data_IF_657792938827
#
_entry.id   IF_657792938827
#
_cell.length_a   1.000
_cell.length_b   1.000
_cell.length_c   1.000
_cell.angle_alpha   90.00
_cell.angle_beta   90.00
_cell.angle_gamma   90.00
#
_symmetry.space_group_name_H-M   'P 1'
#
loop_
_entity.id
_entity.type
_entity.pdbx_description
1 polymer ?
#
# COMPACT_ATOMS: atom_id res chain seq x y z
N UNK A 1 -17.08 16.43 4.99
CA UNK A 1 -16.21 15.81 4.42
C UNK A 1 -15.33 15.32 5.75
N UNK A 2 -15.42 14.24 6.21
CA UNK A 2 -14.26 13.93 7.08
C UNK A 2 -13.47 13.28 6.61
N UNK A 3 -11.76 13.85 6.40
CA UNK A 3 -10.75 13.51 6.40
C UNK A 3 -10.07 12.48 7.49
N UNK A 4 -10.34 10.92 7.51
CA UNK A 4 -9.71 10.42 8.32
C UNK A 4 -8.02 10.23 8.52
N UNK A 5 -7.89 11.15 8.95
CA UNK A 5 -6.15 10.80 9.08
C UNK A 5 -5.76 9.33 9.44
N UNK A 6 -5.71 8.54 8.47
CA UNK A 6 -5.48 7.09 8.53
C UNK A 6 -3.40 7.37 9.01
N UNK A 7 -3.07 6.53 9.91
CA UNK A 7 -1.97 6.29 10.76
C UNK A 7 -0.87 6.17 10.43
N UNK A 8 0.49 6.35 9.81
CA UNK A 8 1.22 5.31 8.88
C UNK A 8 1.81 4.29 9.64
N UNK A 9 1.48 4.04 11.18
CA UNK A 9 1.98 3.22 11.60
C UNK A 9 0.86 1.75 11.24
N UNK A 10 -0.74 2.21 11.13
CA UNK A 10 -1.58 1.69 10.50
C UNK A 10 -1.56 0.68 9.52
N UNK A 11 -0.62 1.44 8.44
CA UNK A 11 -0.54 0.72 6.95
C UNK A 11 0.73 -0.35 6.98
N UNK A 12 1.91 0.22 7.92
CA UNK A 12 2.82 -0.31 8.16
C UNK A 12 2.44 -1.70 8.44
N UNK A 13 1.25 -2.03 9.64
CA UNK A 13 1.09 -2.67 10.38
C UNK A 13 0.44 -3.99 9.12
N UNK A 14 -0.67 -3.16 7.96
CA UNK A 14 -1.55 -3.95 7.44
C UNK A 14 0.01 -5.18 6.15
N UNK A 15 0.70 -4.01 6.29
CA UNK A 15 1.71 -4.56 4.87
C UNK A 15 2.56 -5.53 5.37
N UNK A 16 2.74 -5.65 6.75
CA UNK A 16 3.38 -6.42 7.14
C UNK A 16 2.79 -7.79 7.32
N UNK A 17 1.46 -7.32 7.44
CA UNK A 17 0.34 -8.60 7.56
C UNK A 17 0.15 -9.74 6.58
N UNK A 18 0.52 -8.44 5.73
CA UNK A 18 0.21 -8.82 4.08
C UNK A 18 1.34 -9.79 3.43
N UNK A 19 2.73 -9.22 3.93
CA UNK A 19 4.07 -10.09 3.60
C UNK A 19 4.17 -11.04 3.70
N UNK A 20 3.14 -11.89 4.47
CA UNK A 20 3.33 -13.47 5.12
C UNK A 20 2.69 -14.21 3.89
N UNK A 21 2.03 -13.31 2.87
CA UNK A 21 0.95 -13.92 1.76
C UNK A 21 1.91 -13.96 0.86
N UNK A 22 2.11 -15.27 -0.69
CA UNK A 22 2.83 -15.23 -1.73
C UNK A 22 2.63 -14.69 -2.43
N UNK A 23 3.50 -13.70 -3.21
CA UNK A 23 3.34 -12.43 -3.85
C UNK A 23 2.62 -12.56 -5.07
N UNK A 24 2.04 -11.87 -5.44
CA UNK A 24 1.15 -11.67 -6.89
C UNK A 24 1.49 -10.24 -7.23
N UNK A 25 1.43 -10.62 -9.02
CA UNK A 25 1.81 -9.20 -9.55
C UNK A 25 0.37 -8.17 -9.23
N UNK A 26 1.19 -6.95 -9.34
CA UNK A 26 0.18 -5.83 -9.35
C UNK A 26 -0.35 -5.82 -10.59
N UNK A 27 -2.15 -5.55 -10.32
CA UNK A 27 -3.06 -5.20 -11.31
C UNK A 27 -2.65 -4.25 -12.36
N UNK A 28 -2.21 -4.39 -13.31
CA UNK A 28 -1.88 -3.35 -14.52
C UNK A 28 -2.89 -2.39 -14.30
N UNK A 29 -3.99 -2.04 -13.55
CA UNK A 29 -4.75 -1.17 -14.18
C UNK A 29 -4.44 -0.01 -13.18
N UNK A 30 -3.91 -0.64 -11.70
CA UNK A 30 -3.47 -0.09 -10.69
C UNK A 30 -2.00 0.75 -11.39
N UNK A 31 -1.01 0.62 -12.06
CA UNK A 31 -0.11 0.95 -12.62
C UNK A 31 -0.25 1.91 -13.62
N UNK A 32 -1.17 1.80 -14.58
CA UNK A 32 -1.49 2.83 -15.40
C UNK A 32 -2.33 4.02 -14.69
N UNK A 33 -3.36 3.61 -13.27
CA UNK A 33 -4.01 4.96 -13.12
C UNK A 33 -2.53 5.75 -12.24
N UNK A 34 -1.78 5.22 -11.46
CA UNK A 34 -1.15 5.19 -10.68
C UNK A 34 -0.08 6.76 -11.83
N UNK A 35 0.34 5.68 -12.70
CA UNK A 35 1.45 6.47 -14.00
C UNK A 35 0.67 8.21 -14.68
N UNK A 36 -0.02 7.89 -14.78
CA UNK A 36 -1.24 8.80 -15.12
C UNK A 36 -1.17 9.82 -13.84
N UNK A 37 -1.64 9.65 -12.48
CA UNK A 37 -1.91 10.65 -11.52
C UNK A 37 -0.59 11.49 -11.30
N UNK A 38 0.37 10.01 -11.27
CA UNK A 38 1.87 11.22 -11.29
C UNK A 38 2.27 12.19 -12.61
N UNK A 39 1.74 11.42 -13.83
CA UNK A 39 2.16 12.46 -14.74
C UNK A 39 1.29 13.73 -14.92
N UNK A 40 0.28 13.29 -14.20
CA UNK A 40 -0.36 15.20 -14.27
C UNK A 40 0.04 15.66 -12.43
N UNK A 41 1.26 16.26 -12.47
CA UNK A 41 1.19 17.71 -11.69
C UNK A 41 2.30 16.67 -10.55
N UNK A 42 2.84 15.40 -10.76
CA UNK A 42 3.07 14.80 -9.48
C UNK A 42 1.61 14.66 -8.46
N UNK A 43 0.83 13.87 -8.73
CA UNK A 43 -0.65 13.51 -8.49
C UNK A 43 -0.17 12.72 -7.24
N UNK A 44 -0.02 12.63 -6.09
CA UNK A 44 0.58 11.88 -5.17
C UNK A 44 -0.93 11.57 -3.79
N UNK A 45 -1.82 13.28 -4.48
CA UNK A 45 -3.07 12.68 -3.50
C UNK A 45 -4.02 11.67 -4.00
N UNK A 46 -3.88 11.67 -5.50
CA UNK A 46 -4.83 10.74 -6.21
C UNK A 46 -3.99 9.30 -6.12
N UNK A 47 -2.49 9.30 -6.22
CA UNK A 47 -1.84 7.71 -5.70
C UNK A 47 -2.45 7.27 -4.40
N UNK A 48 -2.23 8.16 -3.49
CA UNK A 48 -2.63 7.73 -1.90
C UNK A 48 -3.85 7.09 -1.78
N UNK A 49 -5.12 7.85 -2.71
CA UNK A 49 -6.55 7.33 -2.77
C UNK A 49 -6.52 5.89 -3.29
N UNK A 50 -5.81 5.88 -4.55
CA UNK A 50 -5.19 4.42 -5.26
C UNK A 50 -5.23 3.73 -4.11
N UNK A 51 -3.80 3.87 -3.18
CA UNK A 51 -3.42 3.04 -2.48
C UNK A 51 -4.56 2.97 -1.24
N UNK A 52 -5.42 3.44 -0.89
CA UNK A 52 -6.45 3.71 0.09
C UNK A 52 -8.01 2.42 -0.63
N UNK A 53 -8.25 2.53 -1.98
CA UNK A 53 -9.42 2.18 -2.50
C UNK A 53 -8.23 0.34 -2.58
N UNK A 54 -7.49 -0.19 -3.10
CA UNK A 54 -6.53 -1.24 -2.69
C UNK A 54 -6.75 -1.56 -1.56
N UNK A 55 -6.48 -1.09 -0.17
CA UNK A 55 -6.46 -1.70 0.96
C UNK A 55 -8.23 -2.37 1.27
N UNK A 56 -8.88 -1.66 0.61
CA UNK A 56 -10.50 -2.05 0.83
C UNK A 56 -11.09 -3.19 -0.10
N UNK A 57 -10.39 -3.80 -1.26
CA UNK A 57 -10.59 -3.99 -2.35
C UNK A 57 -10.49 -5.42 -1.64
N UNK A 58 -11.69 -6.36 -1.58
CA UNK A 58 -11.58 -8.12 -1.01
C UNK A 58 -11.37 -8.64 -2.16
N UNK A 59 -11.33 -8.29 -3.35
CA UNK A 59 -11.13 -8.48 -5.24
C UNK A 59 -9.28 -8.77 -5.24
N UNK A 60 -8.74 -8.02 -3.99
CA UNK A 60 -7.40 -7.79 -4.48
C UNK A 60 -6.33 -8.68 -3.09
N UNK A 61 -5.73 -9.79 -4.07
CA UNK A 61 -4.86 -10.68 -3.16
C UNK A 61 -4.35 -10.04 -1.89
N UNK A 62 -4.67 -10.69 -0.84
CA UNK A 62 -2.91 -9.57 0.04
C UNK A 62 -1.48 -9.80 -0.36
N UNK A 63 -0.72 -10.66 -1.62
CA UNK A 63 0.05 -10.83 -1.53
C UNK A 63 0.05 -9.57 -2.93
N UNK A 64 -0.90 -9.14 -3.72
CA UNK A 64 -0.65 -8.17 -4.64
C UNK A 64 -1.13 -7.08 -4.32
N UNK A 65 -1.74 -6.72 -2.90
CA UNK A 65 -1.83 -5.65 -2.07
C UNK A 65 -0.62 -5.10 -1.47
N UNK A 66 0.35 -6.10 -0.85
CA UNK A 66 1.81 -6.27 -0.75
C UNK A 66 2.84 -5.21 -1.70
N UNK A 67 2.47 -5.99 -2.65
CA UNK A 67 3.37 -5.42 -4.37
C UNK A 67 2.97 -4.15 -4.33
N UNK A 68 1.93 -4.20 -4.59
CA UNK A 68 1.40 -2.88 -4.38
C UNK A 68 1.52 -1.55 -3.53
N UNK A 69 1.78 -2.10 -2.50
CA UNK A 69 1.90 -1.05 -1.41
C UNK A 69 3.72 -0.90 -1.64
N UNK A 70 4.39 -1.71 -1.42
CA UNK A 70 5.92 -1.82 -1.56
C UNK A 70 6.43 -0.98 -3.15
N UNK A 71 5.82 -1.59 -4.29
CA UNK A 71 5.77 -0.19 -5.29
C UNK A 71 5.61 1.13 -4.91
N UNK A 72 4.55 1.21 -4.57
CA UNK A 72 4.33 2.98 -4.57
C UNK A 72 5.12 3.46 -3.47
N UNK A 73 5.39 2.85 -2.28
CA UNK A 73 6.45 2.91 -1.34
C UNK A 73 7.63 3.55 -1.50
N UNK A 74 8.40 3.01 -2.79
CA UNK A 74 9.82 3.35 -3.13
C UNK A 74 9.57 4.22 -4.27
N UNK A 75 9.08 4.81 -4.79
CA UNK A 75 8.42 5.71 -5.58
C UNK A 75 7.76 6.93 -4.78
N UNK A 76 7.13 7.12 -3.42
CA UNK A 76 7.19 8.07 -2.73
C UNK A 76 7.76 8.52 -1.49
N UNK A 77 8.58 7.21 -1.03
CA UNK A 77 9.05 7.38 -0.40
C UNK A 77 8.60 7.14 1.43
N UNK A 78 7.13 5.98 1.69
CA UNK A 78 6.20 6.52 2.87
C UNK A 78 6.97 5.60 4.09
N UNK A 79 8.47 4.65 3.70
CA UNK A 79 8.78 4.04 4.53
C UNK A 79 7.62 3.01 5.32
N UNK A 80 6.96 2.41 4.26
CA UNK A 80 5.59 1.69 4.94
C UNK A 80 6.18 0.40 4.56
N UNK A 81 7.11 -0.55 4.32
CA UNK A 81 8.28 -1.36 4.48
C UNK A 81 8.62 -1.61 5.42
N UNK A 82 8.86 -0.51 6.47
CA UNK A 82 9.30 -0.53 7.60
C UNK A 82 9.36 -1.46 9.09
N UNK A 83 8.08 -2.23 8.99
CA UNK A 83 7.48 -3.21 9.89
C UNK A 83 7.71 -4.51 9.24
N UNK A 84 8.12 -4.85 8.19
CA UNK A 84 8.35 -6.41 7.46
C UNK A 84 9.80 -6.56 8.18
N UNK A 85 9.21 -8.14 8.59
CA UNK A 85 10.65 -8.63 9.41
C UNK A 85 10.98 -8.02 10.89
N UNK A 86 10.30 -7.15 11.27
CA UNK A 86 10.06 -6.86 12.99
C UNK A 86 9.04 -7.64 13.49
N UNK A 87 9.18 -8.98 13.73
CA UNK A 87 8.56 -10.55 14.68
C UNK A 87 7.60 -8.87 15.69
N UNK A 88 6.03 -8.56 15.09
CA UNK A 88 5.19 -8.28 16.26
C UNK A 88 5.51 -9.12 16.94
N UNK A 89 6.28 -9.16 18.19
CA UNK A 89 6.34 -10.03 19.25
C UNK A 89 4.73 -9.83 20.28
N UNK A 90 3.86 -10.44 19.95
CA UNK A 90 3.00 -10.99 20.75
C UNK A 90 3.61 -11.61 21.63
N UNK A 91 4.08 -10.60 23.37
CA UNK A 91 3.52 -11.41 24.36
C UNK A 91 2.43 -11.67 24.62
N UNK A 92 2.41 -13.39 25.00
CA UNK A 92 0.93 -14.52 25.75
C UNK A 92 1.03 -13.52 27.23
#
# INVERSE_FOLDING_TARGET
>A
MRRYRWTLRHRRQLVADWAHEPSRPIPAVLLRQAHAALADNLGVPAVLDILRSVERDAGVTAGAKFETFAHFDRVLGLDLAREIGHQHQVTP
#
